data_IF_885648513468
#
_entry.id   IF_885648513468
#
_cell.length_a   1.000
_cell.length_b   1.000
_cell.length_c   1.000
_cell.angle_alpha   90.00
_cell.angle_beta   90.00
_cell.angle_gamma   90.00
#
_symmetry.space_group_name_H-M   'P 1'
#
loop_
_entity.id
_entity.type
_entity.pdbx_description
1 polymer ?
#
# COMPACT_ATOMS: atom_id res chain seq x y z
N UNK A 1 9.97 13.08 4.64
CA UNK A 1 9.36 12.83 6.19
C UNK A 1 7.94 12.83 6.06
N UNK A 2 7.08 13.69 5.60
CA UNK A 2 5.82 13.39 6.18
C UNK A 2 4.75 12.43 5.86
N UNK A 3 5.01 11.90 4.48
CA UNK A 3 4.40 11.09 3.92
C UNK A 3 4.98 9.58 4.37
N UNK A 4 6.47 9.36 5.21
CA UNK A 4 6.80 7.92 5.83
C UNK A 4 6.02 8.19 7.10
N UNK A 5 5.69 9.08 8.21
CA UNK A 5 5.30 9.81 9.21
C UNK A 5 4.17 9.11 9.36
N UNK A 6 3.27 9.20 8.41
CA UNK A 6 1.98 9.58 7.70
C UNK A 6 1.95 7.59 7.49
N UNK A 7 2.93 7.31 6.80
CA UNK A 7 2.62 5.54 6.57
C UNK A 7 2.57 4.73 7.69
N UNK A 8 3.61 5.27 8.63
CA UNK A 8 4.02 4.39 9.88
C UNK A 8 2.96 5.21 10.89
N UNK A 9 2.24 6.08 10.79
CA UNK A 9 1.03 6.18 11.95
C UNK A 9 -0.24 5.13 10.94
N UNK A 10 -0.45 4.78 9.92
CA UNK A 10 -1.68 3.99 9.41
C UNK A 10 -1.26 2.50 9.61
N UNK A 11 0.37 2.38 9.47
CA UNK A 11 0.27 0.76 10.13
C UNK A 11 -0.03 0.75 11.33
N UNK A 12 0.62 1.23 12.48
CA UNK A 12 0.15 1.23 14.12
C UNK A 12 -1.28 1.41 13.88
N UNK A 13 -2.26 2.24 13.40
CA UNK A 13 -3.68 2.28 13.63
C UNK A 13 -4.05 0.77 13.02
N UNK A 14 -3.63 0.00 11.72
CA UNK A 14 -3.79 -1.23 11.63
C UNK A 14 -3.68 -2.58 12.65
N UNK A 15 -2.57 -2.25 12.48
CA UNK A 15 -2.27 -3.07 14.16
C UNK A 15 -3.19 -2.89 15.32
N UNK A 16 -3.55 -1.81 15.00
CA UNK A 16 -4.45 -2.00 16.63
C UNK A 16 -6.04 -2.61 16.22
N UNK A 17 -6.51 -2.06 14.69
CA UNK A 17 -7.76 -2.72 14.28
C UNK A 17 -7.96 -4.59 14.46
N UNK A 18 -6.67 -4.92 13.46
CA UNK A 18 -6.68 -6.37 13.87
C UNK A 18 -6.15 -7.30 15.30
N UNK A 19 -5.57 -6.07 15.49
CA UNK A 19 -5.73 -6.68 17.24
C UNK A 19 -6.90 -7.30 18.07
N UNK A 20 -7.75 -6.01 17.62
CA UNK A 20 -9.19 -6.42 18.42
C UNK A 20 -10.03 -7.95 17.63
N UNK A 21 -9.21 -8.66 16.85
CA UNK A 21 -10.04 -9.97 16.28
C UNK A 21 -11.44 -9.53 16.33
N UNK A 22 -12.01 -8.35 15.47
CA UNK A 22 -13.46 -8.20 15.64
C UNK A 22 -13.73 -8.03 13.90
N UNK A 23 -14.50 -9.01 13.33
CA UNK A 23 -14.42 -9.20 11.69
C UNK A 23 -15.02 -7.55 11.40
N UNK A 24 -16.15 -6.94 12.18
CA UNK A 24 -16.50 -5.67 11.49
C UNK A 24 -15.33 -4.48 11.56
N UNK A 25 -14.08 -4.76 12.30
CA UNK A 25 -12.92 -3.88 11.93
C UNK A 25 -11.62 -3.99 10.96
N UNK A 26 -12.06 -5.30 10.51
CA UNK A 26 -11.06 -6.26 9.31
C UNK A 26 -10.82 -5.42 8.28
N UNK A 27 -12.45 -4.67 7.62
CA UNK A 27 -11.92 -3.84 6.53
C UNK A 27 -11.13 -2.57 6.62
N UNK A 28 -11.18 -2.06 7.81
CA UNK A 28 -10.76 -0.81 8.48
C UNK A 28 -9.23 -1.24 8.29
N UNK A 29 -9.06 -2.45 9.43
CA UNK A 29 -7.31 -2.58 9.06
C UNK A 29 -6.79 -2.82 8.01
N UNK A 30 -7.41 -3.70 6.87
CA UNK A 30 -7.09 -3.62 5.45
C UNK A 30 -6.81 -2.34 4.74
N UNK A 31 -7.58 -1.27 4.85
CA UNK A 31 -7.62 0.27 4.69
C UNK A 31 -6.67 0.87 5.15
N UNK A 32 -6.21 0.84 6.29
CA UNK A 32 -5.10 1.08 6.92
C UNK A 32 -4.08 0.52 6.54
N UNK A 33 -3.56 -0.74 6.28
CA UNK A 33 -2.42 -1.75 5.22
C UNK A 33 -2.04 -0.89 4.21
N UNK A 34 -3.09 -0.94 3.25
CA UNK A 34 -3.17 -0.64 1.97
C UNK A 34 -2.71 0.82 2.18
N UNK A 35 -3.38 2.36 2.86
CA UNK A 35 -2.77 2.93 2.74
C UNK A 35 -1.19 3.41 3.78
N UNK A 36 -1.10 2.69 4.26
CA UNK A 36 0.38 2.55 4.74
C UNK A 36 1.55 2.26 3.64
N UNK A 37 0.90 1.03 2.81
CA UNK A 37 1.91 0.89 1.56
C UNK A 37 1.56 2.10 0.56
N UNK A 38 0.66 2.52 0.61
CA UNK A 38 0.25 3.70 -0.57
C UNK A 38 1.05 5.44 -0.07
N UNK A 39 1.17 5.35 1.24
CA UNK A 39 1.83 7.11 1.56
C UNK A 39 4.21 6.62 1.33
N UNK A 40 4.06 5.21 1.84
CA UNK A 40 5.34 4.46 1.90
C UNK A 40 6.13 5.07 0.40
N UNK A 41 4.93 4.22 -0.47
CA UNK A 41 5.83 4.41 -1.84
C UNK A 41 5.86 5.69 -2.44
N UNK A 42 5.06 6.62 -1.84
CA UNK A 42 4.27 8.32 -2.18
C UNK A 42 5.53 8.78 -1.70
N UNK A 43 6.24 8.15 -0.75
CA UNK A 43 7.20 9.11 0.28
C UNK A 43 8.45 9.02 -0.63
N UNK A 44 9.42 7.51 -0.81
CA UNK A 44 10.00 7.88 -1.96
C UNK A 44 10.12 8.20 -3.42
N UNK A 45 8.70 8.45 -3.74
CA UNK A 45 8.87 9.26 -5.46
C UNK A 45 8.71 10.42 -4.82
N UNK A 46 8.37 11.35 -3.84
CA UNK A 46 8.56 12.48 -3.28
C UNK A 46 10.23 12.75 -3.38
N UNK A 47 11.04 11.94 -2.98
CA UNK A 47 12.54 11.90 -2.40
C UNK A 47 13.08 11.93 -3.79
N UNK A 48 12.84 10.84 -4.45
CA UNK A 48 13.21 10.83 -6.19
C UNK A 48 13.13 12.71 -6.79
N UNK A 49 12.11 12.48 -6.63
CA UNK A 49 11.60 14.01 -7.21
C UNK A 49 12.10 14.84 -6.92
N UNK A 50 12.18 15.00 -5.81
CA UNK A 50 12.99 16.33 -5.06
C UNK A 50 14.80 16.72 -5.59
N UNK A 51 15.60 15.09 -5.85
CA UNK A 51 16.42 15.02 -6.19
C UNK A 51 16.45 15.19 -7.89
N UNK A 52 15.61 15.44 -8.53
CA UNK A 52 15.73 15.20 -9.66
C UNK A 52 16.00 14.35 -10.57
N UNK A 53 15.40 12.69 -10.16
CA UNK A 53 16.05 11.55 -10.54
C UNK A 53 14.25 11.40 -11.25
N UNK A 54 13.64 11.38 -10.74
CA UNK A 54 12.08 11.18 -10.95
C UNK A 54 11.10 12.43 -11.21
N UNK A 55 10.44 12.22 -12.72
CA UNK A 55 9.94 13.66 -12.81
C UNK A 55 8.58 13.62 -12.54
N UNK A 56 7.86 12.41 -12.41
CA UNK A 56 6.86 12.36 -12.34
C UNK A 56 6.32 11.56 -10.92
N UNK A 57 5.67 12.92 -9.98
CA UNK A 57 5.61 13.21 -8.20
C UNK A 57 5.01 12.00 -8.03
N UNK A 58 4.36 11.82 -6.53
CA UNK A 58 3.88 10.83 -5.68
C UNK A 58 2.47 10.89 -6.56
N UNK A 59 1.58 11.80 -7.29
CA UNK A 59 0.38 11.59 -8.05
C UNK A 59 -0.50 11.45 -6.88
N UNK A 60 -2.00 11.53 -7.22
CA UNK A 60 -3.23 11.90 -6.45
C UNK A 60 -4.32 10.42 -6.72
N UNK A 61 -3.45 9.21 -7.29
CA UNK A 61 -3.97 7.79 -7.37
C UNK A 61 -3.64 7.28 -6.04
N UNK A 62 -4.74 6.45 -5.66
CA UNK A 62 -4.44 5.35 -4.53
C UNK A 62 -3.54 4.12 -4.91
N UNK A 63 -3.88 3.87 -5.88
CA UNK A 63 -2.81 2.45 -6.78
C UNK A 63 -1.66 2.93 -7.30
N UNK A 64 -0.58 2.08 -6.37
CA UNK A 64 0.76 2.25 -6.34
C UNK A 64 1.59 1.29 -7.24
N UNK A 65 0.92 0.64 -7.71
CA UNK A 65 1.67 -0.30 -8.92
C UNK A 65 2.79 0.55 -10.21
N UNK A 66 2.04 1.78 -10.74
CA UNK A 66 2.71 2.69 -11.47
C UNK A 66 3.77 3.08 -11.16
N UNK A 67 3.71 3.45 -9.88
CA UNK A 67 4.52 4.56 -8.96
C UNK A 67 5.37 3.85 -8.80
N UNK A 68 5.53 2.37 -8.47
CA UNK A 68 6.64 1.25 -7.99
C UNK A 68 7.13 0.84 -9.38
N UNK A 69 6.80 0.73 -9.79
CA UNK A 69 7.31 0.44 -11.92
C UNK A 69 7.77 1.55 -12.35
N UNK A 70 7.57 2.64 -11.66
CA UNK A 70 8.16 4.40 -12.37
C UNK A 70 9.79 4.18 -11.57
N UNK A 71 9.51 3.72 -10.29
CA UNK A 71 10.61 3.90 -8.66
C UNK A 71 11.87 2.79 -9.45
N UNK A 72 11.56 1.50 -10.11
CA UNK A 72 12.21 0.85 -10.59
C UNK A 72 13.18 1.03 -12.01
N UNK A 73 12.41 1.90 -12.49
CA UNK A 73 13.11 2.45 -13.99
C UNK A 73 13.83 3.12 -13.52
N UNK A 74 14.38 3.59 -12.48
CA UNK A 74 15.18 5.07 -11.95
C UNK A 74 16.51 4.15 -12.07
N UNK A 75 17.89 4.82 -12.80
CA UNK A 75 19.31 4.42 -13.63
C UNK A 75 19.71 4.17 -12.79
N UNK A 76 20.56 2.88 -12.80
CA UNK A 76 21.15 2.36 -11.60
C UNK A 76 22.69 3.02 -11.89
N UNK A 77 23.28 3.65 -11.62
CA UNK A 77 24.82 3.61 -10.87
C UNK A 77 25.52 3.52 -9.77
N UNK A 78 26.66 3.49 -9.92
CA UNK A 78 27.45 2.64 -8.40
C UNK A 78 27.12 3.74 -7.39
N UNK A 79 26.51 5.02 -7.72
CA UNK A 79 26.26 5.82 -6.31
C UNK A 79 25.00 5.70 -5.63
N UNK A 80 24.23 4.40 -6.14
CA UNK A 80 23.14 4.42 -6.11
C UNK A 80 22.71 3.11 -5.56
N UNK A 81 24.17 2.11 -5.55
CA UNK A 81 24.04 0.67 -4.89
C UNK A 81 23.37 -0.12 -4.11
N UNK A 82 23.64 1.23 -2.63
CA UNK A 82 22.82 0.72 -1.77
C UNK A 82 21.38 0.59 -1.83
N UNK A 83 20.74 2.12 -2.42
CA UNK A 83 19.37 1.70 -2.78
C UNK A 83 19.01 1.02 -3.62
N UNK A 84 19.53 0.63 -4.51
CA UNK A 84 19.24 -0.86 -5.49
C UNK A 84 19.08 -1.67 -5.12
N UNK A 85 19.98 -2.73 -4.10
CA UNK A 85 20.11 -3.43 -3.21
C UNK A 85 18.89 -3.38 -2.11
N UNK A 86 18.44 -2.39 -1.55
CA UNK A 86 17.08 -2.12 -1.03
C UNK A 86 15.96 -2.38 -2.00
N UNK A 87 15.80 -1.64 -2.95
CA UNK A 87 14.60 -1.39 -4.09
C UNK A 87 14.60 -3.43 -4.27
N UNK A 88 15.80 -3.87 -4.47
CA UNK A 88 15.76 -5.70 -4.91
C UNK A 88 15.14 -6.48 -3.68
N UNK A 89 15.02 -6.05 -2.78
CA UNK A 89 14.32 -6.45 -1.65
C UNK A 89 12.70 -6.52 -1.55
N UNK A 90 12.10 -5.35 -2.58
CA UNK A 90 11.02 -5.18 -2.58
C UNK A 90 10.83 -5.94 -3.55
N UNK A 91 11.13 -6.11 -4.07
CA UNK A 91 10.82 -6.76 -5.77
C UNK A 91 11.02 -8.64 -5.97
N UNK A 92 11.26 -8.77 -4.90
CA UNK A 92 11.40 -11.01 -4.67
C UNK A 92 9.96 -11.05 -5.48
N UNK A 93 9.85 -11.96 -6.02
CA UNK A 93 8.35 -12.38 -6.73
C UNK A 93 7.25 -12.78 -5.48
N UNK A 94 7.22 -12.93 -4.89
CA UNK A 94 6.25 -13.43 -3.56
C UNK A 94 6.22 -12.05 -3.02
N UNK A 95 6.87 -11.27 -2.59
CA UNK A 95 6.43 -9.60 -2.46
C UNK A 95 5.67 -9.08 -3.38
N UNK A 96 6.15 -8.90 -4.66
CA UNK A 96 5.38 -8.53 -5.68
C UNK A 96 4.04 -9.03 -5.80
N UNK A 97 4.03 -9.61 -5.62
CA UNK A 97 2.54 -10.21 -5.29
C UNK A 97 1.51 -10.17 -4.73
N UNK A 98 1.97 -9.77 -3.07
CA UNK A 98 1.46 -9.23 -1.94
C UNK A 98 1.38 -7.82 -2.25
N UNK A 99 2.18 -7.01 -2.81
CA UNK A 99 2.33 -5.78 -3.00
C UNK A 99 1.03 -5.63 -4.19
N UNK A 100 0.77 -5.85 -5.03
CA UNK A 100 0.16 -6.35 -5.40
C UNK A 100 -1.30 -6.60 -5.44
N UNK A 101 -1.60 -7.27 -4.61
CA UNK A 101 -2.82 -8.19 -3.73
C UNK A 101 -2.97 -6.88 -2.89
N UNK A 102 -2.26 -5.85 -1.98
CA UNK A 102 -3.43 -4.89 -1.67
C UNK A 102 -3.34 -3.73 -2.45
N UNK A 103 -2.58 -3.59 -3.38
CA UNK A 103 -2.94 -2.55 -4.21
C UNK A 103 -4.28 -2.78 -4.84
N UNK A 104 -4.72 -3.64 -5.46
CA UNK A 104 -5.63 -4.05 -5.56
C UNK A 104 -6.93 -4.11 -4.74
N UNK A 105 -6.92 -3.72 -4.09
CA UNK A 105 -7.60 -3.43 -2.99
C UNK A 105 -7.50 -1.54 -2.50
N UNK A 106 -7.15 -1.12 -3.34
CA UNK A 106 -7.25 0.68 -3.58
C UNK A 106 -8.04 0.76 -3.85
N UNK A 107 -9.24 2.11 -2.88
CA UNK A 107 -10.31 1.96 -3.04
C UNK A 107 -10.61 2.69 -4.72
N UNK A 108 -11.70 2.19 -5.08
CA UNK A 108 -12.22 2.45 -6.58
C UNK A 108 -13.19 3.38 -5.93
N UNK A 109 -13.68 4.55 -6.51
CA UNK A 109 -14.47 5.51 -6.36
C UNK A 109 -15.61 4.98 -7.45
N UNK A 110 -17.01 4.46 -7.19
CA UNK A 110 -17.79 3.33 -7.85
C UNK A 110 -17.45 3.86 -9.01
N UNK A 111 -17.22 3.03 -9.60
CA UNK A 111 -17.17 2.86 -11.24
C UNK A 111 -18.24 1.59 -11.49
N UNK A 112 -19.22 1.95 -11.97
CA UNK A 112 -20.47 1.18 -12.15
C UNK A 112 -19.59 -0.35 -12.37
N UNK A 113 -18.52 -0.35 -13.00
CA UNK A 113 -18.44 -1.56 -13.79
C UNK A 113 -17.63 -2.58 -12.81
N UNK A 114 -16.77 -1.69 -11.16
CA UNK A 114 -16.46 -2.83 -10.37
C UNK A 114 -17.34 -2.59 -9.14
N UNK A 115 -18.86 -2.53 -9.19
CA UNK A 115 -19.27 -2.31 -8.14
C UNK A 115 -19.93 -4.26 -6.80
N UNK A 116 -19.42 -4.83 -7.86
CA UNK A 116 -19.20 -5.52 -7.43
C UNK A 116 -17.87 -6.65 -7.09
N UNK A 117 -16.84 -5.24 -7.26
CA UNK A 117 -15.35 -6.06 -6.59
C UNK A 117 -15.79 -5.54 -5.10
N UNK A 118 -14.51 -6.39 -4.28
CA UNK A 118 -14.26 -6.36 -2.79
C UNK A 118 -13.84 -5.08 -2.41
N UNK A 119 -14.56 -4.29 -1.89
CA UNK A 119 -14.48 -3.27 -1.38
C UNK A 119 -14.18 -3.14 0.21
N UNK A 120 -13.34 -2.81 0.86
CA UNK A 120 -13.01 -2.38 2.15
C UNK A 120 -13.41 -0.95 2.74
N UNK A 121 -13.44 -0.23 1.58
CA UNK A 121 -13.83 1.37 2.66
C UNK A 121 -15.25 1.99 2.15
N UNK A 122 -16.03 1.45 0.98
CA UNK A 122 -17.05 1.80 0.24
C UNK A 122 -18.09 0.81 0.04
N UNK A 123 -19.16 1.15 0.44
CA UNK A 123 -20.16 0.14 0.38
C UNK A 123 -20.17 -0.72 -1.29
N UNK A 124 -21.12 -1.71 -1.26
CA UNK A 124 -20.78 -2.34 -2.82
C UNK A 124 -22.18 -3.05 -2.39
N UNK A 125 -22.60 -3.12 -4.05
CA UNK A 125 -24.14 -3.59 -4.82
C UNK A 125 -23.50 -5.40 -5.23
N UNK A 126 -24.35 -6.26 -4.47
CA UNK A 126 -24.77 -7.69 -4.85
C UNK A 126 -25.51 -7.94 -6.46
N UNK A 127 -24.58 -9.02 -7.17
CA UNK A 127 -25.54 -9.60 -8.14
C UNK A 127 -26.80 -8.96 -8.21
N UNK A 128 -27.51 -9.13 -6.74
CA UNK A 128 -29.38 -8.86 -6.79
C UNK A 128 -29.39 -7.22 -7.03
N UNK A 129 -28.22 -6.32 -6.64
CA UNK A 129 -28.42 -5.20 -6.74
C UNK A 129 -28.63 -5.10 -5.20
N UNK A 130 -28.94 -5.33 -4.39
CA UNK A 130 -28.90 -4.90 -2.93
C UNK A 130 -27.75 -4.22 -2.64
N UNK A 131 -27.16 -3.14 -1.73
CA UNK A 131 -26.35 -2.50 -1.08
C UNK A 131 -25.87 -3.41 0.27
N UNK A 132 -24.50 -3.50 -0.17
CA UNK A 132 -23.47 -3.79 1.52
C UNK A 132 -22.70 -3.42 1.94
N UNK A 133 -22.89 -2.97 3.62
CA UNK A 133 -21.69 -2.29 3.82
C UNK A 133 -20.10 -2.96 3.90
N UNK A 134 -19.30 -2.24 3.78
CA UNK A 134 -17.68 -2.77 3.36
C UNK A 134 -17.75 -3.69 5.05
N UNK A 135 -16.74 -5.35 4.78
CA UNK A 135 -16.82 -5.94 5.86
C UNK A 135 -18.01 -6.54 6.62
N UNK A 136 -18.90 -6.86 5.50
CA UNK A 136 -20.29 -7.67 5.84
C UNK A 136 -19.97 -9.13 6.55
N UNK A 137 -19.69 -9.32 7.74
CA UNK A 137 -19.12 -10.32 8.40
C UNK A 137 -19.81 -11.58 7.32
N UNK A 138 -21.01 -12.11 7.13
CA UNK A 138 -21.71 -13.05 6.83
C UNK A 138 -21.79 -12.78 5.09
N UNK A 139 -20.88 -11.78 4.67
CA UNK A 139 -20.70 -12.06 2.86
C UNK A 139 -19.75 -12.97 2.57
N UNK A 140 -20.02 -14.05 1.52
CA UNK A 140 -19.00 -14.21 0.95
C UNK A 140 -17.64 -14.04 0.78
N UNK A 141 -17.55 -12.59 0.29
CA UNK A 141 -16.36 -11.82 0.22
C UNK A 141 -15.79 -11.27 1.32
N UNK A 142 -16.59 -11.48 2.42
CA UNK A 142 -15.84 -10.79 4.03
C UNK A 142 -14.21 -11.32 3.51
N UNK A 143 -13.28 -10.66 4.45
CA UNK A 143 -12.04 -10.80 4.65
C UNK A 143 -11.76 -11.77 6.07
N UNK A 144 -11.12 -12.74 5.67
CA UNK A 144 -10.88 -13.79 6.67
C UNK A 144 -9.01 -13.02 7.87
N UNK A 145 -9.02 -13.78 8.90
CA UNK A 145 -8.40 -13.08 9.46
C UNK A 145 -7.11 -13.63 9.28
N UNK A 146 -6.91 -14.70 8.31
CA UNK A 146 -5.99 -14.98 8.03
C UNK A 146 -5.18 -14.22 6.75
N UNK A 147 -5.89 -13.35 6.42
CA UNK A 147 -5.51 -12.56 4.65
C UNK A 147 -4.97 -11.69 5.87
N UNK A 148 -5.66 -10.82 6.33
CA UNK A 148 -5.63 -9.79 6.71
C UNK A 148 -4.03 -9.93 7.88
N UNK A 149 -3.60 -10.62 8.62
CA UNK A 149 -2.64 -11.03 9.14
C UNK A 149 -1.50 -11.08 7.63
N UNK A 150 -1.67 -11.74 6.91
CA UNK A 150 -0.52 -11.78 5.92
C UNK A 150 -0.66 -10.61 5.17
N UNK A 151 -1.62 -9.64 4.79
CA UNK A 151 -1.67 -8.19 4.57
C UNK A 151 -0.88 -7.56 5.53
N UNK A 152 -1.11 -7.51 7.05
CA UNK A 152 0.10 -6.37 8.19
C UNK A 152 1.04 -7.17 7.58
N UNK A 153 1.98 -8.81 7.85
CA UNK A 153 3.49 -9.02 7.66
C UNK A 153 3.79 -7.88 6.31
N UNK A 154 2.72 -8.36 5.03
CA UNK A 154 3.55 -7.59 4.00
C UNK A 154 3.66 -6.02 3.89
N UNK A 155 2.57 -5.67 4.52
CA UNK A 155 2.62 -3.83 5.15
C UNK A 155 4.01 -3.74 5.63
N UNK A 156 3.91 -3.94 6.92
CA UNK A 156 5.17 -3.94 7.97
C UNK A 156 6.91 -4.04 7.11
N UNK A 157 6.59 -4.99 6.09
CA UNK A 157 8.53 -5.18 5.97
C UNK A 157 8.34 -4.02 4.76
N UNK A 158 6.88 -3.98 4.02
CA UNK A 158 6.96 -2.99 2.90
C UNK A 158 7.46 -1.47 3.47
N UNK A 159 6.88 -1.28 4.00
CA UNK A 159 6.82 -0.11 5.46
C UNK A 159 8.79 0.18 5.57
N UNK A 160 8.86 -0.77 5.95
CA UNK A 160 10.15 -1.31 7.15
C UNK A 160 11.42 -0.35 5.63
N UNK A 161 11.14 -1.35 4.65
CA UNK A 161 12.21 -1.06 3.55
C UNK A 161 12.26 -0.02 2.64
N UNK A 162 11.18 0.58 2.76
CA UNK A 162 11.07 1.74 1.94
C UNK A 162 11.15 3.11 2.81
N UNK A 163 10.87 3.11 4.21
CA UNK A 163 11.45 3.96 5.14
C UNK A 163 12.77 4.10 4.86
N UNK A 164 13.64 3.04 4.71
CA UNK A 164 15.29 2.69 4.67
C UNK A 164 15.82 3.33 3.70
N UNK A 165 14.60 3.08 2.62
CA UNK A 165 14.90 3.83 1.21
C UNK A 165 15.07 5.68 1.39
N UNK A 166 14.12 5.92 2.30
CA UNK A 166 13.40 7.32 2.21
C UNK A 166 14.79 7.65 2.98
N UNK A 167 15.13 7.04 4.39
CA UNK A 167 16.67 7.49 4.86
C UNK A 167 17.65 7.87 3.85
N UNK A 168 17.85 7.01 3.30
CA UNK A 168 19.63 6.98 2.64
C UNK A 168 19.05 8.03 1.70
N UNK A 169 17.91 8.05 0.81
CA UNK A 169 18.16 9.11 -0.18
C UNK A 169 18.31 10.35 0.28
N UNK A 170 17.29 10.99 1.75
CA UNK A 170 17.77 12.43 2.36
C UNK A 170 19.05 12.31 2.39
N UNK A 171 19.78 11.52 2.56
CA UNK A 171 21.69 11.46 3.22
C UNK A 171 22.01 12.28 1.77
N UNK A 172 21.55 11.54 0.62
CA UNK A 172 21.96 12.06 -0.92
C UNK A 172 21.49 12.87 -1.63
N UNK A 173 20.09 13.58 -1.09
CA UNK A 173 19.33 14.43 -1.74
C UNK A 173 19.10 15.49 -0.26
N UNK A 174 20.13 16.26 0.35
CA UNK A 174 19.46 16.93 1.35
C UNK A 174 18.83 18.21 1.67
#
# INVERSE_FOLDING_TARGET
MAWIEQAMSDLRAAHKLENRNDPRTFCQAISKYQQAVEKAVKGVAAVLQHGGVFSGGPGNRHSVNPLILAILNVPRSDENRELIKKMDQLFLPHRQRDIAALDALAPVYPDPGKLHARNHEYPFQDSSGAWHPPCEPNHRDAFKIGEIKRFGVTADRVCDILQGIVLALELIYP
#
